data_IF_445220940681
#
_entry.id   IF_445220940681
#
_cell.length_a   1.000
_cell.length_b   1.000
_cell.length_c   1.000
_cell.angle_alpha   90.00
_cell.angle_beta   90.00
_cell.angle_gamma   90.00
#
_symmetry.space_group_name_H-M   'P 1'
#
loop_
_entity.id
_entity.type
_entity.pdbx_description
1 polymer ?
#
# COMPACT_ATOMS: atom_id res chain seq x y z
N UNK A 1 11.93 12.20 -16.20
CA UNK A 1 12.02 11.15 -16.22
C UNK A 1 12.17 10.83 -14.62
N UNK A 2 13.06 11.18 -14.02
CA UNK A 2 12.83 10.56 -12.08
C UNK A 2 11.79 10.27 -11.73
N UNK A 3 11.02 11.77 -11.74
CA UNK A 3 9.46 11.39 -11.24
C UNK A 3 8.64 10.26 -11.47
N UNK A 4 8.24 9.49 -13.30
CA UNK A 4 7.88 8.93 -13.13
C UNK A 4 8.76 7.44 -13.15
N UNK A 5 9.66 7.15 -13.11
CA UNK A 5 10.84 6.19 -12.58
C UNK A 5 10.22 5.77 -11.36
N UNK A 6 10.26 6.74 -10.55
CA UNK A 6 10.10 6.49 -8.77
C UNK A 6 8.65 6.39 -8.69
N UNK A 7 7.74 7.06 -9.31
CA UNK A 7 6.23 6.85 -8.75
C UNK A 7 6.14 5.32 -9.89
N UNK A 8 6.13 5.00 -10.80
CA UNK A 8 5.50 4.20 -11.37
C UNK A 8 5.53 2.95 -10.73
N UNK A 9 7.12 2.51 -10.28
CA UNK A 9 7.31 1.25 -10.12
C UNK A 9 6.63 0.71 -8.79
N UNK A 10 7.20 2.07 -7.60
CA UNK A 10 6.72 1.78 -6.30
C UNK A 10 5.04 1.33 -6.33
N UNK A 11 3.84 2.53 -6.97
CA UNK A 11 2.50 2.54 -7.52
C UNK A 11 2.15 0.89 -7.67
N UNK A 12 2.65 0.83 -8.99
CA UNK A 12 2.36 -0.57 -9.31
C UNK A 12 2.45 -1.62 -8.42
N UNK A 13 3.86 -2.09 -7.39
CA UNK A 13 3.97 -2.92 -6.77
C UNK A 13 3.13 -2.81 -5.18
N UNK A 14 2.39 -1.50 -5.00
CA UNK A 14 1.62 -1.47 -3.77
C UNK A 14 0.27 -1.99 -4.50
N UNK A 15 -0.39 -1.79 -5.48
CA UNK A 15 -1.82 -2.35 -6.29
C UNK A 15 -1.68 -3.78 -6.36
N UNK A 16 -0.55 -4.14 -6.98
CA UNK A 16 -0.12 -5.95 -7.08
C UNK A 16 -0.22 -6.22 -5.56
N UNK A 17 0.24 -5.74 -4.47
CA UNK A 17 0.29 -6.55 -3.07
C UNK A 17 -1.03 -6.33 -2.11
N UNK A 18 -1.65 -5.18 -2.62
CA UNK A 18 -3.00 -5.11 -2.20
C UNK A 18 -3.87 -6.16 -2.72
N UNK A 19 -3.98 -6.14 -4.23
CA UNK A 19 -5.10 -7.09 -4.75
C UNK A 19 -4.44 -8.36 -4.09
N UNK A 20 -3.23 -8.81 -4.28
CA UNK A 20 -3.19 -10.16 -3.76
C UNK A 20 -3.38 -10.53 -1.96
N UNK A 21 -3.21 -9.33 -1.17
CA UNK A 21 -3.58 -9.09 -0.18
C UNK A 21 -5.35 -9.23 0.33
N UNK A 22 -6.09 -8.47 -0.38
CA UNK A 22 -7.21 -8.67 -0.51
C UNK A 22 -7.89 -9.97 -1.15
N UNK A 23 -7.31 -10.80 -2.39
CA UNK A 23 -7.62 -12.14 -2.79
C UNK A 23 -7.38 -12.95 -1.57
N UNK A 24 -6.08 -12.93 -1.12
CA UNK A 24 -6.03 -13.82 0.35
C UNK A 24 -7.09 -13.35 1.67
N UNK A 25 -7.73 -12.31 1.56
CA UNK A 25 -8.51 -12.40 2.21
C UNK A 25 -10.10 -11.73 2.03
N UNK A 26 -10.94 -12.47 1.34
CA UNK A 26 -12.44 -12.27 0.74
C UNK A 26 -12.93 -11.23 1.88
N UNK A 27 -12.83 -11.72 3.15
CA UNK A 27 -13.97 -10.77 3.73
C UNK A 27 -13.77 -9.41 3.81
N UNK A 28 -12.54 -9.33 4.16
CA UNK A 28 -11.62 -7.81 3.88
C UNK A 28 -12.07 -7.55 2.45
N UNK A 29 -12.21 -7.86 1.49
CA UNK A 29 -12.81 -7.39 -0.16
C UNK A 29 -14.20 -7.23 0.03
N UNK A 30 -15.21 -7.86 0.68
CA UNK A 30 -15.85 -7.65 1.01
C UNK A 30 -16.33 -6.30 1.53
N UNK A 31 -15.49 -6.39 2.61
CA UNK A 31 -16.19 -4.91 3.66
C UNK A 31 -15.69 -3.68 2.59
N UNK A 32 -14.62 -3.49 2.14
CA UNK A 32 -14.01 -2.68 1.31
C UNK A 32 -15.33 -2.13 0.25
N UNK A 33 -15.91 -3.74 -0.56
CA UNK A 33 -16.63 -3.02 -1.61
C UNK A 33 -18.29 -2.58 -0.76
N UNK A 34 -18.71 -3.22 0.38
CA UNK A 34 -19.30 -2.35 0.50
C UNK A 34 -19.24 -0.86 1.39
N UNK A 35 -18.11 -0.81 2.10
CA UNK A 35 -18.18 0.66 2.33
C UNK A 35 -18.40 1.58 0.87
N UNK A 36 -17.84 1.08 0.04
CA UNK A 36 -17.73 1.65 -1.80
C UNK A 36 -19.02 1.84 -2.15
N UNK A 37 -20.14 0.81 -2.25
CA UNK A 37 -21.55 0.93 -2.31
C UNK A 37 -22.41 1.85 -1.34
N UNK A 38 -21.75 1.94 -0.58
CA UNK A 38 -22.80 2.72 0.80
C UNK A 38 -22.18 4.31 0.47
N UNK A 39 -21.08 4.32 -0.59
CA UNK A 39 -20.90 5.97 -0.05
C UNK A 39 -21.00 6.70 -1.06
N UNK A 40 -20.67 5.40 -2.42
CA UNK A 40 -20.57 5.75 -4.26
C UNK A 40 -21.73 5.44 -4.79
N UNK A 41 -22.38 4.07 -4.47
CA UNK A 41 -23.07 3.50 -4.89
C UNK A 41 -22.99 2.56 -6.54
N UNK A 42 -24.09 2.73 -7.61
CA UNK A 42 -23.88 2.14 -8.94
C UNK A 42 -24.13 3.09 -9.65
N UNK A 43 -24.43 3.99 -9.35
CA UNK A 43 -25.44 5.18 -10.98
C UNK A 43 -23.83 5.43 -11.44
N UNK A 44 -23.15 5.51 -10.82
CA UNK A 44 -21.67 6.35 -11.46
C UNK A 44 -20.15 5.61 -11.06
N UNK A 45 -19.07 6.19 -11.55
CA UNK A 45 -17.62 5.43 -10.86
C UNK A 45 -17.42 6.40 -9.57
N UNK A 46 -16.53 5.66 -9.21
CA UNK A 46 -15.63 6.66 -8.09
C UNK A 46 -14.85 7.60 -8.62
N UNK A 47 -15.19 8.78 -7.70
CA UNK A 47 -14.12 9.84 -8.14
C UNK A 47 -13.04 10.71 -7.05
N UNK A 48 -12.37 11.20 -7.24
CA UNK A 48 -11.67 11.87 -6.18
C UNK A 48 -12.41 12.16 -4.96
N UNK A 49 -12.72 12.99 -5.28
CA UNK A 49 -13.98 13.72 -3.86
C UNK A 49 -14.67 12.94 -3.12
N UNK A 50 -14.79 11.11 -3.49
CA UNK A 50 -15.77 10.13 -2.70
C UNK A 50 -14.17 9.72 -1.57
N UNK A 51 -13.16 9.84 -1.86
CA UNK A 51 -11.48 9.56 -0.97
C UNK A 51 -11.87 9.95 0.56
N UNK A 52 -12.09 10.97 0.54
CA UNK A 52 -12.90 11.56 1.91
C UNK A 52 -13.53 10.45 2.99
N UNK A 53 -14.75 9.85 1.91
CA UNK A 53 -16.05 8.84 2.79
C UNK A 53 -14.97 7.31 2.88
N UNK A 54 -14.14 6.72 2.23
CA UNK A 54 -13.98 5.38 2.19
C UNK A 54 -12.39 5.80 3.17
N UNK A 55 -12.55 5.60 4.47
CA UNK A 55 -11.46 5.49 5.46
C UNK A 55 -10.95 3.71 5.72
N UNK A 56 -12.29 3.08 5.32
CA UNK A 56 -11.49 1.35 5.77
C UNK A 56 -10.92 1.30 4.20
N UNK A 57 -10.81 1.64 3.01
CA UNK A 57 -10.04 1.69 1.75
C UNK A 57 -8.27 2.15 2.24
N UNK A 58 -8.72 3.17 2.55
CA UNK A 58 -7.06 3.72 3.24
C UNK A 58 -6.92 3.00 4.61
N UNK A 59 -7.59 1.75 5.48
CA UNK A 59 -6.94 1.54 6.47
C UNK A 59 -6.08 0.12 5.46
N UNK A 60 -6.66 -0.60 4.17
CA UNK A 60 -6.32 -1.15 3.31
C UNK A 60 -4.85 -1.45 3.06
N UNK A 61 -4.84 0.20 2.19
CA UNK A 61 -3.50 0.44 1.50
C UNK A 61 -2.55 0.68 2.80
N UNK A 62 -3.06 1.43 4.33
CA UNK A 62 -1.82 1.73 5.32
C UNK A 62 -1.21 0.04 5.96
N UNK A 63 -2.13 -0.84 5.67
CA UNK A 63 -1.81 -2.29 5.86
C UNK A 63 -1.14 -2.85 5.32
N UNK A 64 -1.37 -2.54 3.75
CA UNK A 64 -0.56 -3.12 2.64
C UNK A 64 0.83 -2.49 2.63
N UNK A 65 0.91 -1.45 3.13
CA UNK A 65 2.60 -0.41 3.32
C UNK A 65 3.09 -0.90 4.29
N UNK A 66 2.26 -1.11 5.19
CA UNK A 66 3.22 -1.49 6.17
C UNK A 66 3.59 -2.92 6.17
N UNK A 67 3.08 -3.87 5.80
CA UNK A 67 3.30 -5.51 5.48
C UNK A 67 4.61 -5.11 4.41
N UNK A 68 4.37 -4.31 3.44
CA UNK A 68 5.15 -4.68 2.61
C UNK A 68 5.52 -3.68 1.55
N UNK A 69 6.25 -2.95 2.38
CA UNK A 69 6.54 -1.05 2.28
C UNK A 69 7.15 -1.46 0.39
N UNK A 70 7.28 -0.21 -0.12
CA UNK A 70 7.48 -0.49 -1.99
C UNK A 70 9.14 -0.25 -1.28
N UNK A 71 9.45 0.77 -0.32
CA UNK A 71 10.38 1.36 -0.07
C UNK A 71 11.35 0.60 1.27
N UNK A 72 12.05 -0.62 1.22
CA UNK A 72 11.88 -1.62 2.65
C UNK A 72 13.46 -1.05 3.16
N UNK A 73 14.62 -0.65 2.31
CA UNK A 73 15.32 0.63 2.78
C UNK A 73 15.57 1.61 2.39
N UNK A 74 15.49 2.53 3.34
CA UNK A 74 15.91 4.10 2.93
C UNK A 74 17.42 4.38 2.89
N UNK A 75 18.12 4.66 2.08
CA UNK A 75 19.75 5.07 2.37
C UNK A 75 19.73 6.48 2.36
N UNK A 76 20.25 7.38 3.33
CA UNK A 76 20.88 8.59 3.76
C UNK A 76 22.78 8.00 4.29
N UNK A 77 23.05 9.70 3.80
CA UNK A 77 24.46 9.77 4.32
C UNK A 77 24.55 11.30 5.25
N UNK A 78 25.53 10.71 5.96
CA UNK A 78 25.62 11.85 7.15
C UNK A 78 26.55 12.55 6.64
N UNK A 79 25.79 13.92 6.66
CA UNK A 79 26.18 15.36 6.44
C UNK A 79 27.39 15.94 7.23
N UNK A 80 27.44 15.37 8.10
CA UNK A 80 28.45 15.76 9.32
C UNK A 80 28.62 14.72 10.44
N UNK A 81 29.69 15.13 11.42
CA UNK A 81 30.04 13.90 12.49
C UNK A 81 28.95 13.99 13.48
N UNK A 82 28.67 13.14 14.08
CA UNK A 82 27.23 13.27 15.04
C UNK A 82 27.26 12.14 15.99
N UNK A 83 26.21 12.28 17.15
CA UNK A 83 26.31 11.24 18.14
C UNK A 83 24.95 10.44 17.98
N UNK A 84 25.04 8.82 17.74
CA UNK A 84 23.35 8.47 17.63
C UNK A 84 23.44 7.16 18.39
N UNK A 85 22.31 6.97 19.15
CA UNK A 85 22.27 5.87 20.34
C UNK A 85 24.02 5.72 21.04
N UNK A 86 24.43 7.15 21.58
CA UNK A 86 25.95 6.73 22.08
C UNK A 86 26.98 6.60 21.53
N UNK A 87 26.66 6.10 20.11
CA UNK A 87 27.94 5.87 18.99
C UNK A 87 28.12 6.90 18.30
N UNK A 88 29.90 7.25 17.74
CA UNK A 88 30.16 8.14 17.08
C UNK A 88 29.98 8.07 16.01
N UNK A 89 29.38 8.72 14.87
CA UNK A 89 29.00 9.11 13.59
C UNK A 89 29.73 9.90 12.68
N UNK A 90 30.70 9.03 12.19
CA UNK A 90 31.72 9.96 11.26
C UNK A 90 31.05 11.20 10.04
N UNK A 91 31.30 11.82 9.51
CA UNK A 91 30.94 12.22 8.17
C UNK A 91 30.63 11.65 6.58
N UNK A 92 30.02 11.54 5.95
CA UNK A 92 29.97 10.55 5.04
C UNK A 92 29.66 9.09 5.00
N UNK A 93 28.86 8.25 6.30
CA UNK A 93 29.08 7.29 6.76
C UNK A 93 27.66 7.13 5.68
N UNK A 94 27.27 5.55 5.48
CA UNK A 94 26.27 5.16 4.74
C UNK A 94 25.37 4.60 6.12
N UNK A 95 23.91 5.68 5.89
CA UNK A 95 23.14 4.63 6.80
C UNK A 95 21.56 4.36 6.08
N UNK A 96 21.63 3.05 6.26
CA UNK A 96 20.27 2.23 5.74
C UNK A 96 19.06 1.97 6.52
N UNK A 97 18.23 2.62 6.41
CA UNK A 97 16.76 2.76 7.82
C UNK A 97 16.43 1.52 7.14
N UNK A 98 16.10 0.13 7.87
CA UNK A 98 15.26 -0.56 7.53
C UNK A 98 13.78 -0.29 7.72
N UNK A 99 13.24 -0.20 7.17
CA UNK A 99 11.93 -0.14 7.00
C UNK A 99 11.06 -0.84 7.38
N UNK A 100 11.29 -1.68 6.70
CA UNK A 100 10.66 -3.53 6.83
C UNK A 100 10.79 -4.07 8.19
N UNK A 101 11.76 -3.73 8.63
CA UNK A 101 11.91 -4.55 10.11
C UNK A 101 10.96 -3.58 11.04
N UNK A 102 11.13 -1.98 11.09
CA UNK A 102 10.08 -1.31 11.94
C UNK A 102 9.01 -1.76 11.48
N UNK A 103 8.41 -2.12 10.33
CA UNK A 103 6.66 -2.35 10.31
C UNK A 103 6.31 -3.57 10.51
N UNK A 104 7.23 -4.02 10.57
CA UNK A 104 7.26 -5.74 10.50
C UNK A 104 7.70 -6.10 12.15
N UNK A 105 7.72 -5.42 13.31
CA UNK A 105 8.56 -5.80 14.33
C UNK A 105 7.45 -6.09 15.33
N UNK A 106 7.05 -7.15 15.72
CA UNK A 106 6.10 -8.22 16.71
C UNK A 106 5.96 -6.94 17.88
N UNK A 107 6.84 -6.56 18.42
CA UNK A 107 6.71 -5.82 19.62
C UNK A 107 6.00 -4.25 19.25
N UNK A 108 6.15 -3.77 18.13
CA UNK A 108 5.56 -2.75 17.86
C UNK A 108 3.94 -2.52 17.02
N UNK A 109 3.38 -4.14 16.07
CA UNK A 109 2.69 -4.42 15.77
C UNK A 109 1.38 -5.96 16.19
N UNK A 110 2.31 -6.75 17.04
CA UNK A 110 1.96 -7.72 18.20
C UNK A 110 1.94 -8.88 16.66
N UNK A 111 0.91 -8.97 16.08
CA UNK A 111 0.77 -9.86 15.01
C UNK A 111 1.27 -9.67 13.73
N UNK A 112 1.99 -9.22 13.22
CA UNK A 112 3.20 -8.13 11.87
C UNK A 112 2.33 -8.87 10.49
N UNK A 113 2.56 -10.20 11.02
CA UNK A 113 2.61 -10.88 9.59
C UNK A 113 0.79 -11.21 9.29
N UNK A 114 -0.05 -10.82 10.11
CA UNK A 114 -1.18 -10.65 9.83
C UNK A 114 -2.50 -9.12 9.45
N UNK A 115 -2.58 -9.98 8.25
CA UNK A 115 -3.22 -8.57 7.53
C UNK A 115 -4.65 -7.82 7.86
N UNK A 116 -4.04 -7.00 8.81
CA UNK A 116 -5.87 -6.70 9.24
C UNK A 116 -5.67 -4.96 9.37
N UNK A 117 -6.40 -4.75 8.33
CA UNK A 117 -6.79 -3.39 8.20
C UNK A 117 -7.21 -2.42 9.21
N UNK A 118 -7.79 -3.25 9.81
CA UNK A 118 -9.16 -2.71 11.54
C UNK A 118 -7.53 -1.56 12.45
N UNK A 119 -6.46 -2.30 12.27
CA UNK A 119 -5.40 -1.53 12.97
C UNK A 119 -5.11 -0.11 12.99
N UNK A 120 -5.99 0.55 11.49
CA UNK A 120 -6.14 1.68 11.00
C UNK A 120 -7.18 2.75 11.39
N UNK A 121 -8.28 1.74 11.66
CA UNK A 121 -9.54 2.16 11.96
C UNK A 121 -9.23 3.30 12.83
N UNK A 122 -10.24 4.67 12.72
CA UNK A 122 -10.34 5.49 13.42
C UNK A 122 -8.92 5.91 14.10
N UNK A 123 -7.76 6.01 13.44
CA UNK A 123 -6.87 6.73 12.89
C UNK A 123 -6.37 7.69 12.02
N UNK A 124 -6.38 9.15 12.86
CA UNK A 124 -6.35 10.31 11.67
C UNK A 124 -5.15 10.31 11.13
N UNK A 125 -4.29 10.39 9.82
CA UNK A 125 -3.31 10.56 9.22
C UNK A 125 -2.72 9.44 9.29
N UNK A 126 -1.20 9.33 8.39
CA UNK A 126 -0.52 8.29 7.82
C UNK A 126 0.42 8.21 9.11
N UNK A 127 0.70 8.95 10.22
CA UNK A 127 2.21 8.85 11.21
C UNK A 127 1.38 9.03 12.60
N UNK A 128 1.46 7.58 12.75
CA UNK A 128 1.88 7.33 14.48
C UNK A 128 3.25 7.66 14.88
N UNK A 129 3.93 8.68 14.99
CA UNK A 129 5.24 8.70 14.99
C UNK A 129 6.02 7.92 13.81
N UNK A 130 7.15 7.39 14.34
CA UNK A 130 8.16 6.37 13.38
C UNK A 130 7.38 5.46 13.32
N UNK A 131 6.33 4.63 13.28
CA UNK A 131 6.18 3.25 13.36
C UNK A 131 5.47 3.04 11.73
N UNK A 132 4.99 4.12 11.11
CA UNK A 132 4.53 3.94 9.98
C UNK A 132 5.64 5.16 8.93
N UNK A 133 6.16 4.45 7.78
CA UNK A 133 6.96 5.19 7.41
C UNK A 133 7.01 4.88 5.93
N UNK A 134 6.39 4.74 5.15
CA UNK A 134 6.51 4.01 4.09
C UNK A 134 6.89 5.29 2.73
N UNK A 135 6.33 6.53 3.21
CA UNK A 135 7.01 7.41 2.53
C UNK A 135 8.09 8.04 2.82
N UNK A 136 8.87 7.49 4.06
CA UNK A 136 9.89 8.09 4.66
C UNK A 136 9.95 9.12 5.78
N UNK A 137 10.63 9.92 6.02
CA UNK A 137 10.45 10.78 7.21
C UNK A 137 11.46 11.95 7.03
N UNK A 138 11.19 13.02 7.39
CA UNK A 138 11.71 14.57 7.49
C UNK A 138 12.28 15.24 6.01
N UNK A 139 13.44 15.85 6.44
CA UNK A 139 13.88 16.47 4.97
C UNK A 139 13.98 15.60 3.65
N UNK A 140 13.64 14.23 3.62
CA UNK A 140 13.76 13.60 2.97
C UNK A 140 12.56 12.60 2.25
N UNK A 141 12.00 12.70 3.23
CA UNK A 141 10.44 12.11 2.99
C UNK A 141 9.70 12.25 1.54
N UNK A 142 9.11 11.59 0.99
CA UNK A 142 8.85 10.87 -0.62
C UNK A 142 8.16 12.02 -0.65
N UNK A 143 8.67 12.92 -1.62
CA UNK A 143 8.28 13.96 -2.96
C UNK A 143 6.99 13.72 -3.08
N UNK A 144 6.26 12.16 -3.54
CA UNK A 144 5.46 11.82 -4.26
C UNK A 144 4.30 11.04 -3.78
N UNK A 145 4.93 11.36 -2.38
CA UNK A 145 3.41 10.69 -0.91
C UNK A 145 2.54 11.37 -1.34
N UNK A 146 1.69 12.80 -1.51
CA UNK A 146 0.29 12.81 -2.13
C UNK A 146 -0.27 12.12 -3.29
N UNK A 147 0.65 12.27 -4.23
CA UNK A 147 0.59 11.63 -5.80
C UNK A 147 0.15 10.24 -5.83
N UNK A 148 1.12 9.79 -5.11
CA UNK A 148 0.85 8.18 -4.96
C UNK A 148 -0.44 7.80 -4.13
N UNK A 149 -0.71 7.90 -2.99
CA UNK A 149 -1.88 7.91 -2.30
C UNK A 149 -2.77 8.20 -2.84
N UNK A 150 -2.81 9.25 -3.43
CA UNK A 150 -4.32 9.84 -4.61
C UNK A 150 -3.91 8.82 -5.55
N UNK A 151 -3.57 8.33 -6.42
CA UNK A 151 -3.27 6.95 -7.38
C UNK A 151 -3.33 5.38 -7.04
N UNK A 152 -3.02 5.09 -5.73
CA UNK A 152 -3.15 3.98 -5.65
C UNK A 152 -4.68 3.88 -4.75
N UNK A 153 -5.39 5.23 -4.27
CA UNK A 153 -6.66 4.76 -3.77
C UNK A 153 -7.35 4.93 -4.87
N UNK A 154 -7.35 5.72 -5.64
CA UNK A 154 -8.32 5.93 -7.02
C UNK A 154 -8.32 4.82 -7.81
N UNK A 155 -7.34 4.01 -8.23
CA UNK A 155 -7.21 2.61 -8.82
C UNK A 155 -7.60 1.49 -7.81
N UNK A 156 -7.33 1.04 -6.88
CA UNK A 156 -8.08 0.31 -5.87
C UNK A 156 -9.47 0.04 -5.53
N UNK A 157 -10.38 1.76 -5.39
CA UNK A 157 -11.45 2.18 -5.59
C UNK A 157 -11.94 1.51 -6.61
N UNK A 158 -11.23 1.78 -7.97
CA UNK A 158 -12.03 1.66 -9.14
C UNK A 158 -12.23 -0.05 -9.61
N UNK A 159 -11.07 -0.99 -9.12
CA UNK A 159 -10.89 -1.85 -9.25
C UNK A 159 -11.66 -2.70 -8.32
N UNK A 160 -11.98 -2.40 -7.01
CA UNK A 160 -13.04 -3.13 -6.19
C UNK A 160 -14.82 -2.66 -6.40
N UNK A 161 -14.58 -1.11 -7.01
CA UNK A 161 -16.26 -1.43 -7.27
C UNK A 161 -16.61 -1.87 -8.59
N UNK A 162 -15.86 -1.67 -9.49
CA UNK A 162 -16.01 -2.56 -10.81
C UNK A 162 -16.12 -3.76 -11.23
N UNK A 163 -15.38 -4.36 -10.61
CA UNK A 163 -14.65 -5.97 -10.80
C UNK A 163 -15.47 -6.53 -9.58
N UNK A 164 -15.75 -7.80 -9.62
CA UNK A 164 -15.60 -9.08 -8.94
C UNK A 164 -14.20 -9.80 -9.39
N UNK A 165 -13.28 -10.07 -7.95
CA UNK A 165 -12.26 -10.98 -8.53
C UNK A 165 -11.74 -12.12 -7.64
N UNK A 166 -11.29 -13.01 -8.45
CA UNK A 166 -11.19 -14.20 -7.92
C UNK A 166 -10.19 -14.65 -8.24
N UNK A 167 -9.69 -16.16 -7.71
CA UNK A 167 -8.41 -16.44 -7.78
C UNK A 167 -8.55 -17.44 -8.66
N UNK A 168 -7.05 -17.32 -9.55
CA UNK A 168 -7.25 -18.92 -10.63
C UNK A 168 -7.40 -20.47 -10.52
N UNK A 169 -7.82 -20.33 -9.01
CA UNK A 169 -7.80 -21.68 -8.20
C UNK A 169 -8.16 -21.50 -6.95
N UNK A 170 -8.21 -22.82 -6.23
CA UNK A 170 -8.14 -23.10 -4.90
C UNK A 170 -7.45 -22.49 -3.30
N UNK A 171 -5.82 -22.48 -4.02
CA UNK A 171 -5.02 -21.86 -3.49
C UNK A 171 -4.74 -20.61 -3.34
N UNK A 172 -4.35 -20.02 -2.02
CA UNK A 172 -3.95 -18.95 -2.12
C UNK A 172 -3.21 -17.98 -2.98
N UNK A 173 -2.96 -17.00 -3.35
CA UNK A 173 -1.95 -16.29 -3.97
C UNK A 173 -1.06 -16.22 -3.23
N UNK A 174 0.25 -16.47 -4.06
CA UNK A 174 1.49 -16.39 -3.34
C UNK A 174 2.10 -15.44 -3.29
N UNK A 175 2.79 -15.06 -2.01
CA UNK A 175 3.08 -13.96 -1.01
C UNK A 175 4.72 -13.96 -1.37
N UNK A 176 5.27 -14.26 -2.03
CA UNK A 176 6.85 -14.34 -2.29
C UNK A 176 7.18 -13.71 -2.61
N UNK A 177 8.27 -12.54 -1.27
CA UNK A 177 8.85 -11.64 -2.10
C UNK A 177 9.92 -11.57 -3.18
N UNK A 178 9.61 -10.60 -4.20
CA UNK A 178 11.17 -10.84 -5.22
C UNK A 178 12.58 -9.91 -4.37
N UNK A 179 13.63 -11.52 -4.59
CA UNK A 179 14.83 -10.72 -4.25
C UNK A 179 15.69 -9.73 -5.15
N UNK A 180 14.64 -9.49 -6.45
CA UNK A 180 15.53 -8.46 -7.59
C UNK A 180 15.41 -7.20 -7.11
N UNK A 181 16.61 -6.16 -7.37
CA UNK A 181 16.40 -4.86 -7.20
C UNK A 181 15.88 -4.09 -5.75
N UNK A 182 15.72 -2.85 -5.87
CA UNK A 182 15.64 -1.78 -4.46
C UNK A 182 14.31 -2.09 -4.04
N UNK A 183 13.11 -2.14 -4.59
CA UNK A 183 12.06 -2.22 -3.90
C UNK A 183 11.57 -3.40 -3.72
N UNK A 184 10.66 -3.72 -2.75
CA UNK A 184 9.45 -4.77 -2.34
C UNK A 184 8.55 -5.23 -3.55
N UNK A 185 8.97 -6.13 -4.37
CA UNK A 185 7.78 -6.94 -5.41
C UNK A 185 7.65 -8.13 -5.42
N UNK A 186 6.82 -8.49 -5.89
CA UNK A 186 6.42 -10.13 -5.66
C UNK A 186 7.42 -10.92 -6.50
N UNK A 187 8.02 -12.08 -6.03
CA UNK A 187 8.62 -12.91 -6.82
C UNK A 187 7.99 -13.58 -7.86
N UNK A 188 6.80 -13.75 -7.70
CA UNK A 188 5.93 -14.37 -8.67
C UNK A 188 4.37 -13.21 -9.10
N UNK A 189 4.38 -12.65 -9.90
CA UNK A 189 3.31 -11.70 -10.46
C UNK A 189 1.88 -12.60 -9.81
N UNK A 190 1.32 -11.52 -10.08
CA UNK A 190 -0.50 -11.70 -9.43
C UNK A 190 -1.33 -12.23 -10.88
N UNK A 191 -2.15 -13.36 -10.76
CA UNK A 191 -2.44 -13.64 -12.16
C UNK A 191 -3.87 -14.24 -11.07
N UNK A 192 -4.99 -13.24 -11.68
CA UNK A 192 -6.82 -13.20 -11.36
C UNK A 192 -7.24 -13.15 -12.00
N UNK A 193 -8.72 -13.54 -11.84
CA UNK A 193 -9.78 -13.96 -12.90
C UNK A 193 -10.49 -12.44 -12.27
N UNK A 194 -10.84 -11.40 -13.40
CA UNK A 194 -11.66 -10.48 -13.11
C UNK A 194 -12.72 -10.60 -14.15
N UNK A 195 -14.04 -10.21 -13.38
CA UNK A 195 -15.16 -10.51 -13.86
C UNK A 195 -15.95 -8.99 -14.25
N UNK A 196 -16.12 -8.03 -14.74
CA UNK A 196 -17.42 -6.70 -14.53
C UNK A 196 -18.47 -7.30 -13.59
N UNK A 197 -18.58 -6.12 -12.90
CA UNK A 197 -19.98 -6.37 -11.64
C UNK A 197 -21.18 -6.54 -12.57
N UNK A 198 -22.29 -7.15 -12.57
CA UNK A 198 -23.77 -6.57 -13.22
C UNK A 198 -23.87 -5.26 -13.02
N UNK A 199 -23.89 -4.65 -11.82
CA UNK A 199 -24.70 -3.45 -11.43
C UNK A 199 -23.79 -2.49 -11.98
N UNK A 200 -22.42 -2.59 -12.60
CA UNK A 200 -21.63 -1.57 -13.46
C UNK A 200 -21.66 -1.65 -14.88
N UNK A 201 -22.04 -3.19 -15.30
CA UNK A 201 -22.00 -3.26 -16.86
C UNK A 201 -22.50 -1.93 -17.39
N UNK A 202 -23.85 -1.37 -17.42
CA UNK A 202 -24.06 -0.33 -18.09
C UNK A 202 -22.78 1.26 -18.06
N UNK A 203 -22.30 1.13 -16.63
CA UNK A 203 -21.27 2.27 -17.08
C UNK A 203 -20.16 1.39 -17.56
N UNK A 204 -19.37 0.48 -17.47
CA UNK A 204 -18.30 -0.27 -18.64
C UNK A 204 -18.74 0.29 -19.72
N UNK A 205 -19.81 -0.81 -20.31
CA UNK A 205 -19.93 -0.49 -21.56
C UNK A 205 -19.76 0.83 -22.30
N UNK A 206 -19.67 1.95 -21.80
CA UNK A 206 -19.64 3.57 -22.31
C UNK A 206 -17.67 3.92 -22.27
N UNK A 207 -17.35 3.63 -21.89
CA UNK A 207 -15.23 3.29 -22.60
C UNK A 207 -15.53 3.13 -23.29
#
# INVERSE_FOLDING_TARGET
MVMLAAGTGTSISTMEWAMSLLLNNPSVLKKAHGEIEKYVGHDRRVEESDMCNLPYLDCIIKETMRMLPPGPLLPHESSKGCMVGGYHVPKGTMLLVNVWAIHNDPNIWGDPKKFRPERFEGLEGYRDGFKLMPFGFGRRGCPGEDMGMRLVRMALASLIQCFEWERTGESEVDMSEGTEGINMSKAISLVAICHPRPTMLNLLSQL
#
